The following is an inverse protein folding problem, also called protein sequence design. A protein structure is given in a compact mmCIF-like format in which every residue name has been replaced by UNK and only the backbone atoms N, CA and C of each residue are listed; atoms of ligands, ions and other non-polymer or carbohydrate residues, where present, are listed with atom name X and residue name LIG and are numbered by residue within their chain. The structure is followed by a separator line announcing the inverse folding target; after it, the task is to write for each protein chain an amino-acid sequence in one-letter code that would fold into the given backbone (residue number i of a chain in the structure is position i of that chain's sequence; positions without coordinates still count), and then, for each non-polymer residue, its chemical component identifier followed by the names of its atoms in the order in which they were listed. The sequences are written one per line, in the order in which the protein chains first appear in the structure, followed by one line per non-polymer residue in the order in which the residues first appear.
data_IF_691663656897
#
_entry.id   IF_691663656897
#
_cell.length_a   1.000
_cell.length_b   1.000
_cell.length_c   1.000
_cell.angle_alpha   90.00
_cell.angle_beta   90.00
_cell.angle_gamma   90.00
#
_symmetry.space_group_name_H-M   'P 1'
#
loop_
_entity.id
_entity.type
_entity.pdbx_description
1 polymer ?
#
# COMPACT_ATOMS: atom_id res chain seq x y z
N UNK A 1 -38.21 -4.81 -23.89
CA UNK A 1 -38.97 -3.49 -23.23
C UNK A 1 -39.18 -2.44 -24.47
N UNK A 2 -39.91 -1.87 -24.81
CA UNK A 2 -40.13 -0.37 -25.76
C UNK A 2 -39.26 0.74 -25.07
N UNK A 3 -38.44 1.12 -25.59
CA UNK A 3 -37.54 2.60 -25.55
C UNK A 3 -38.76 3.72 -25.76
N UNK A 4 -38.76 4.34 -24.48
CA UNK A 4 -39.70 5.28 -24.71
C UNK A 4 -39.21 6.46 -25.19
N UNK A 5 -39.14 6.67 -26.26
CA UNK A 5 -38.62 8.02 -27.66
C UNK A 5 -39.51 8.99 -27.25
N UNK A 6 -38.88 10.38 -26.29
CA UNK A 6 -39.19 11.26 -26.31
C UNK A 6 -38.43 12.08 -27.34
N UNK A 7 -39.18 13.42 -27.97
CA UNK A 7 -39.51 14.21 -28.86
C UNK A 7 -39.00 16.19 -28.32
N UNK A 8 -38.14 16.25 -28.45
CA UNK A 8 -37.54 17.50 -27.57
C UNK A 8 -36.94 18.30 -28.94
N UNK A 9 -37.49 19.50 -28.77
CA UNK A 9 -36.97 20.85 -30.06
C UNK A 9 -35.82 21.56 -29.53
N UNK A 10 -34.95 21.72 -30.31
CA UNK A 10 -33.76 22.21 -29.91
C UNK A 10 -34.00 23.25 -31.18
N UNK A 11 -32.54 24.32 -31.35
CA UNK A 11 -32.17 24.87 -32.59
C UNK A 11 -30.71 24.73 -32.09
N UNK A 12 -29.97 24.94 -33.15
CA UNK A 12 -28.62 24.34 -33.91
C UNK A 12 -28.31 25.12 -35.25
N UNK A 13 -27.10 25.91 -35.14
CA UNK A 13 -26.53 26.51 -35.96
C UNK A 13 -27.92 27.77 -36.75
N UNK A 14 -28.70 28.31 -36.21
CA UNK A 14 -29.87 28.80 -36.19
C UNK A 14 -31.29 28.47 -37.25
N UNK A 15 -30.72 27.15 -37.30
CA UNK A 15 -32.03 25.96 -37.46
C UNK A 15 -32.55 25.15 -36.67
N UNK A 16 -33.73 25.15 -36.25
CA UNK A 16 -34.78 24.32 -35.28
C UNK A 16 -34.73 23.12 -35.99
N UNK A 17 -34.71 21.68 -35.06
CA UNK A 17 -34.26 20.46 -35.17
C UNK A 17 -35.41 19.93 -34.25
N UNK A 18 -36.18 18.64 -34.52
CA UNK A 18 -36.94 18.09 -33.61
C UNK A 18 -36.20 16.70 -33.38
N UNK A 19 -35.23 16.51 -32.17
CA UNK A 19 -34.66 15.27 -31.97
C UNK A 19 -35.37 14.43 -31.39
N UNK A 20 -35.25 12.94 -31.98
CA UNK A 20 -35.96 11.81 -30.81
C UNK A 20 -34.80 10.86 -30.09
N UNK A 21 -35.20 11.08 -29.01
CA UNK A 21 -34.26 10.77 -27.82
C UNK A 21 -34.89 9.76 -26.84
N UNK A 22 -34.16 8.98 -26.17
CA UNK A 22 -34.48 8.19 -25.06
C UNK A 22 -33.80 8.53 -23.57
N UNK A 23 -32.81 9.30 -23.98
CA UNK A 23 -32.15 10.10 -22.66
C UNK A 23 -32.88 11.29 -22.47
N UNK A 24 -32.54 12.00 -21.44
CA UNK A 24 -33.43 13.23 -20.38
C UNK A 24 -33.44 14.42 -21.65
N UNK A 25 -34.29 15.01 -21.27
CA UNK A 25 -34.25 16.39 -22.05
C UNK A 25 -33.68 17.14 -21.93
N UNK A 26 -32.79 17.31 -20.39
CA UNK A 26 -31.80 18.23 -20.45
C UNK A 26 -30.47 18.04 -21.28
N UNK A 27 -30.22 16.89 -20.72
CA UNK A 27 -29.09 16.05 -21.50
C UNK A 27 -28.87 16.46 -23.06
N UNK A 28 -30.11 16.09 -23.88
CA UNK A 28 -30.29 16.30 -25.17
C UNK A 28 -29.96 17.72 -25.46
N UNK A 29 -30.77 19.10 -24.56
CA UNK A 29 -30.28 19.89 -24.89
C UNK A 29 -29.15 20.63 -25.12
N UNK A 30 -28.36 20.08 -23.97
CA UNK A 30 -26.53 20.34 -23.65
C UNK A 30 -25.64 20.20 -24.76
N UNK A 31 -26.58 18.42 -25.05
CA UNK A 31 -25.52 18.21 -26.59
C UNK A 31 -25.76 18.96 -27.69
N UNK A 32 -27.19 19.60 -28.46
CA UNK A 32 -27.58 20.47 -28.89
C UNK A 32 -26.75 21.59 -28.84
N UNK A 33 -26.65 22.35 -27.24
CA UNK A 33 -25.72 23.48 -27.27
C UNK A 33 -24.42 23.38 -27.55
N UNK A 34 -23.88 22.05 -27.12
CA UNK A 34 -21.73 21.63 -27.50
C UNK A 34 -22.37 21.61 -29.42
N UNK A 35 -22.88 21.18 -30.14
CA UNK A 35 -22.97 21.13 -31.12
C UNK A 35 -23.40 22.75 -32.00
N UNK A 36 -23.90 22.98 -31.34
CA UNK A 36 -24.13 24.76 -31.68
C UNK A 36 -22.54 25.71 -31.66
N UNK A 37 -22.11 25.70 -30.40
CA UNK A 37 -20.49 26.02 -29.93
C UNK A 37 -19.93 25.58 -31.67
N UNK A 38 -19.69 24.31 -31.24
CA UNK A 38 -18.80 23.64 -31.75
C UNK A 38 -18.66 24.11 -33.62
N UNK A 39 -19.98 24.65 -33.99
CA UNK A 39 -20.31 24.73 -35.45
C UNK A 39 -19.69 26.81 -35.63
N UNK A 40 -20.47 27.23 -34.50
CA UNK A 40 -19.63 28.57 -34.12
C UNK A 40 -18.40 28.94 -33.77
N UNK A 41 -17.54 27.71 -33.49
CA UNK A 41 -16.05 28.13 -33.57
C UNK A 41 -15.55 27.53 -34.57
N UNK A 42 -16.12 26.90 -35.58
CA UNK A 42 -15.18 26.51 -36.61
C UNK A 42 -15.94 27.96 -37.65
N UNK A 43 -16.75 28.39 -37.69
CA UNK A 43 -17.28 29.51 -37.81
C UNK A 43 -16.62 30.71 -38.44
N UNK A 44 -15.87 30.93 -36.61
CA UNK A 44 -15.14 32.16 -36.15
C UNK A 44 -14.00 31.88 -36.76
N UNK A 45 -12.82 30.65 -36.87
CA UNK A 45 -11.83 30.29 -36.88
C UNK A 45 -11.96 30.51 -39.07
N UNK A 46 -12.91 30.25 -39.59
CA UNK A 46 -13.04 30.14 -40.81
C UNK A 46 -14.30 30.84 -41.66
N UNK A 47 -14.33 32.13 -41.50
CA UNK A 47 -15.72 33.19 -41.93
C UNK A 47 -16.30 32.71 -43.54
N UNK A 48 -14.89 32.27 -44.33
CA UNK A 48 -14.73 32.26 -45.42
C UNK A 48 -16.47 30.70 -45.90
N UNK A 49 -16.14 30.69 -44.87
CA UNK A 49 -17.22 28.68 -45.30
C UNK A 49 -18.60 28.92 -45.27
N UNK A 50 -19.18 27.90 -45.98
CA UNK A 50 -20.67 27.81 -45.91
C UNK A 50 -20.87 26.94 -44.48
N UNK A 51 -21.90 27.32 -43.83
CA UNK A 51 -22.51 26.38 -42.37
C UNK A 51 -22.37 25.02 -43.27
N UNK A 52 -22.45 24.52 -44.15
CA UNK A 52 -22.85 23.04 -44.53
C UNK A 52 -21.13 22.80 -44.14
N UNK A 53 -20.29 23.26 -44.48
CA UNK A 53 -18.86 22.59 -44.50
C UNK A 53 -18.67 23.25 -43.14
N UNK A 54 -18.87 24.12 -42.55
CA UNK A 54 -18.66 24.29 -41.16
C UNK A 54 -19.04 23.03 -40.07
N UNK A 55 -20.21 22.69 -40.57
CA UNK A 55 -20.82 21.66 -39.96
C UNK A 55 -19.96 20.50 -39.72
N UNK A 56 -19.80 20.03 -41.33
CA UNK A 56 -18.57 18.62 -41.53
C UNK A 56 -17.75 19.13 -41.00
N UNK A 57 -17.16 20.10 -40.81
CA UNK A 57 -15.67 20.18 -40.21
C UNK A 57 -16.03 20.57 -38.55
N UNK A 58 -17.13 20.84 -37.65
CA UNK A 58 -17.59 20.42 -36.47
C UNK A 58 -17.53 18.59 -36.26
N UNK A 59 -17.97 18.12 -36.75
CA UNK A 59 -18.43 16.62 -36.73
C UNK A 59 -17.36 16.02 -37.03
N UNK A 60 -16.16 16.25 -37.42
CA UNK A 60 -14.83 15.79 -37.81
C UNK A 60 -13.91 16.41 -36.43
N UNK A 61 -14.19 17.14 -35.69
CA UNK A 61 -13.55 17.83 -34.71
C UNK A 61 -14.15 17.35 -33.76
N UNK A 62 -15.94 16.67 -33.57
CA UNK A 62 -16.01 16.01 -32.46
C UNK A 62 -15.71 14.66 -32.67
N UNK A 63 -15.44 13.93 -33.50
CA UNK A 63 -14.95 12.64 -34.10
C UNK A 63 -14.18 12.48 -33.44
N UNK A 64 -12.85 13.42 -33.63
CA UNK A 64 -11.61 13.18 -33.50
C UNK A 64 -11.63 13.37 -31.72
N UNK A 65 -12.05 13.83 -30.80
CA UNK A 65 -12.44 14.54 -29.57
C UNK A 65 -12.55 12.98 -28.98
N UNK A 66 -13.95 12.58 -29.89
CA UNK A 66 -14.30 11.09 -29.03
C UNK A 66 -12.92 9.95 -29.32
N UNK A 67 -12.10 10.04 -30.51
CA UNK A 67 -10.96 9.31 -30.45
C UNK A 67 -10.05 8.99 -29.41
N UNK A 68 -9.63 10.52 -28.87
CA UNK A 68 -8.93 11.20 -27.97
C UNK A 68 -9.18 10.49 -26.67
N UNK A 69 -10.34 10.56 -26.84
CA UNK A 69 -11.03 10.40 -24.99
C UNK A 69 -11.22 8.53 -24.75
N UNK A 70 -11.62 7.88 -25.95
CA UNK A 70 -11.17 6.32 -26.01
C UNK A 70 -9.82 6.25 -25.58
N UNK A 71 -9.12 6.47 -26.43
CA UNK A 71 -7.53 6.31 -26.14
C UNK A 71 -6.90 7.10 -24.80
N UNK A 72 -7.39 7.22 -24.12
CA UNK A 72 -7.08 8.13 -22.83
C UNK A 72 -8.01 6.80 -21.70
N UNK A 73 -9.20 7.08 -22.16
CA UNK A 73 -9.25 5.80 -21.41
C UNK A 73 -8.87 4.75 -21.32
N UNK A 74 -8.57 4.26 -22.66
CA UNK A 74 -7.96 2.56 -23.19
C UNK A 74 -6.42 2.75 -21.67
N UNK A 75 -5.87 3.86 -21.91
CA UNK A 75 -4.36 4.05 -21.57
C UNK A 75 -5.23 4.19 -19.76
N UNK A 76 -6.10 5.21 -19.51
CA UNK A 76 -6.40 4.68 -18.07
C UNK A 76 -6.72 3.36 -17.38
N UNK A 77 -7.48 2.58 -18.70
CA UNK A 77 -7.76 1.21 -17.82
C UNK A 77 -6.42 0.52 -17.93
N UNK A 78 -5.42 0.42 -18.66
CA UNK A 78 -4.16 -0.05 -18.95
C UNK A 78 -3.54 0.10 -17.54
N UNK A 79 -2.99 1.49 -17.08
CA UNK A 79 -2.71 1.92 -15.96
C UNK A 79 -3.64 1.55 -14.81
N UNK A 80 -4.81 1.54 -14.54
CA UNK A 80 -5.81 1.07 -13.42
C UNK A 80 -5.32 -0.80 -13.25
N UNK A 81 -4.94 -1.48 -14.31
CA UNK A 81 -4.91 -2.98 -14.21
C UNK A 81 -3.74 -3.13 -13.98
N UNK A 82 -2.97 -2.33 -14.51
CA UNK A 82 -1.26 -2.26 -13.85
C UNK A 82 -0.97 -1.89 -12.31
N UNK A 83 -1.60 -1.04 -11.72
CA UNK A 83 -1.56 -1.03 -10.42
C UNK A 83 -2.71 -2.13 -9.48
N UNK A 84 -3.75 -2.47 -9.98
CA UNK A 84 -4.30 -3.87 -9.49
C UNK A 84 -3.14 -4.63 -9.52
N UNK A 85 -2.51 -5.50 -10.71
CA UNK A 85 -1.56 -5.91 -10.94
C UNK A 85 -0.16 -5.73 -9.29
N UNK A 86 -0.07 -4.50 -9.36
CA UNK A 86 0.96 -4.31 -8.45
C UNK A 86 0.91 -4.56 -7.03
N UNK A 87 -0.46 -3.86 -6.64
CA UNK A 87 -1.25 -3.89 -5.16
C UNK A 87 -1.24 -5.43 -4.73
N UNK A 88 -2.37 -6.21 -6.01
CA UNK A 88 -1.61 -7.78 -5.41
C UNK A 88 -0.27 -8.51 -5.19
N UNK A 89 0.34 -8.08 -5.91
CA UNK A 89 1.68 -8.09 -5.90
C UNK A 89 2.13 -8.03 -4.27
N UNK A 90 2.23 -6.98 -3.92
CA UNK A 90 2.55 -6.19 -2.81
C UNK A 90 1.74 -7.10 -1.54
N UNK A 91 0.57 -7.57 -1.81
CA UNK A 91 0.08 -8.23 -0.67
C UNK A 91 0.22 -9.39 -0.34
N UNK A 92 0.69 -10.35 -1.61
CA UNK A 92 1.15 -11.68 -1.45
C UNK A 92 2.42 -11.70 -0.88
N UNK A 93 3.54 -9.92 -1.52
CA UNK A 93 4.76 -10.73 -0.34
C UNK A 93 4.67 -10.10 0.79
N UNK A 94 3.95 -9.11 1.05
CA UNK A 94 3.28 -8.98 2.79
C UNK A 94 2.97 -9.85 3.77
N UNK A 95 1.97 -10.68 3.01
CA UNK A 95 1.56 -11.98 3.59
C UNK A 95 2.33 -12.99 3.68
N UNK A 96 3.68 -13.33 2.75
CA UNK A 96 4.86 -13.93 3.27
C UNK A 96 5.71 -13.43 4.44
N UNK A 97 5.94 -12.07 4.06
CA UNK A 97 6.62 -11.36 5.54
C UNK A 97 6.15 -11.56 6.89
N UNK A 98 5.11 -11.47 6.76
CA UNK A 98 4.10 -11.72 8.01
C UNK A 98 4.20 -13.21 8.31
N UNK A 99 4.41 -14.41 7.83
CA UNK A 99 4.62 -15.32 7.79
C UNK A 99 5.87 -16.04 8.12
N UNK A 100 6.63 -15.62 7.68
CA UNK A 100 8.72 -15.48 8.07
C UNK A 100 8.60 -14.98 9.43
N UNK A 101 7.71 -13.90 9.16
CA UNK A 101 8.11 -12.61 10.68
C UNK A 101 7.43 -13.73 11.84
N UNK A 102 6.45 -14.69 11.97
CA UNK A 102 5.95 -15.46 12.90
C UNK A 102 6.47 -16.79 13.08
N UNK A 103 7.10 -17.34 11.82
CA UNK A 103 8.38 -18.48 12.53
C UNK A 103 9.24 -17.61 12.81
N UNK A 104 10.01 -17.22 12.93
CA UNK A 104 10.68 -15.93 13.83
C UNK A 104 10.80 -15.76 15.01
N UNK A 105 9.44 -15.24 15.30
CA UNK A 105 8.88 -14.76 16.37
C UNK A 105 8.84 -16.22 17.25
N UNK A 106 8.58 -17.49 16.59
CA UNK A 106 8.36 -18.78 17.25
C UNK A 106 9.40 -19.38 17.67
N UNK A 107 10.27 -19.43 16.76
CA UNK A 107 12.11 -19.85 16.72
C UNK A 107 12.75 -19.26 18.14
N UNK A 108 12.01 -17.64 17.72
CA UNK A 108 12.70 -17.08 19.15
C UNK A 108 12.32 -17.27 20.66
N UNK A 109 10.76 -17.54 20.84
CA UNK A 109 10.47 -18.15 21.95
C UNK A 109 10.81 -19.80 22.56
N UNK A 110 11.16 -20.48 20.98
CA UNK A 110 11.35 -21.72 21.57
C UNK A 110 12.76 -21.31 21.87
N UNK A 111 13.66 -20.97 21.86
CA UNK A 111 15.44 -20.25 22.25
C UNK A 111 15.11 -19.87 23.78
N UNK A 112 14.26 -18.74 24.12
CA UNK A 112 14.31 -18.33 25.05
C UNK A 112 13.90 -19.23 26.20
N UNK A 113 13.14 -19.87 25.61
CA UNK A 113 12.55 -21.16 27.02
C UNK A 113 13.41 -22.11 26.74
N UNK A 114 14.49 -22.57 26.19
CA UNK A 114 15.48 -23.51 26.34
C UNK A 114 16.68 -22.68 27.41
N UNK A 115 16.85 -21.65 26.97
CA UNK A 115 17.64 -20.49 27.75
C UNK A 115 17.74 -20.51 29.41
N UNK A 116 16.00 -20.31 29.92
CA UNK A 116 15.38 -20.29 30.83
C UNK A 116 15.54 -21.65 31.90
N UNK A 117 15.10 -22.29 30.57
CA UNK A 117 15.48 -23.91 31.40
C UNK A 117 17.01 -24.38 31.83
N UNK A 118 17.72 -24.05 30.77
CA UNK A 118 19.08 -24.39 31.19
C UNK A 118 19.68 -23.54 32.32
N UNK A 119 19.25 -22.24 32.07
CA UNK A 119 19.78 -21.33 33.58
C UNK A 119 19.32 -21.79 34.95
N UNK A 120 17.90 -22.22 35.00
CA UNK A 120 17.59 -22.91 36.23
C UNK A 120 18.20 -24.14 36.16
N UNK A 121 18.34 -25.25 35.62
CA UNK A 121 19.34 -25.92 36.00
C UNK A 121 20.53 -25.86 36.69
N UNK A 122 21.69 -24.73 35.76
CA UNK A 122 22.46 -24.43 36.03
C UNK A 122 22.31 -23.97 37.57
N UNK A 123 21.71 -23.14 37.94
CA UNK A 123 21.15 -22.67 39.64
C UNK A 123 20.84 -23.78 40.20
N UNK A 124 20.60 -24.92 39.98
CA UNK A 124 20.06 -26.15 40.47
C UNK A 124 21.41 -26.76 40.98
N UNK A 125 22.39 -26.99 40.07
CA UNK A 125 23.40 -27.66 40.50
C UNK A 125 24.84 -27.16 41.14
N UNK A 126 24.19 -25.60 41.19
CA UNK A 126 24.90 -24.39 42.07
C UNK A 126 24.42 -24.87 43.59
N UNK A 127 23.44 -24.82 43.89
CA UNK A 127 21.99 -24.75 44.92
C UNK A 127 23.05 -26.76 45.53
N UNK A 128 22.70 -27.59 44.93
CA UNK A 128 23.30 -28.95 45.09
C UNK A 128 24.44 -29.49 45.27
N UNK A 129 25.58 -28.19 44.93
CA UNK A 129 27.00 -27.95 45.48
C UNK A 129 27.51 -27.46 46.58
N UNK A 130 26.54 -26.40 46.77
CA UNK A 130 26.57 -25.53 47.86
C UNK A 130 26.04 -26.82 49.19
N UNK A 131 24.81 -27.13 49.31
CA UNK A 131 24.30 -27.84 50.53
C UNK A 131 25.06 -29.35 50.59
N UNK A 132 25.96 -29.90 49.77
CA UNK A 132 26.73 -30.36 50.40
C UNK A 132 28.29 -29.90 50.88
N UNK A 133 28.39 -28.82 51.10
CA UNK A 133 29.74 -27.88 51.36
C UNK A 133 28.61 -27.53 52.99
N UNK A 134 28.31 -28.05 53.55
CA UNK A 134 28.85 -27.88 55.02
C UNK A 134 30.13 -28.16 56.07
N UNK A 135 30.33 -27.55 56.81
CA UNK A 135 31.75 -27.11 57.15
C UNK A 135 32.50 -27.99 57.76
N UNK A 136 33.88 -28.03 57.10
CA UNK A 136 34.94 -28.92 57.60
C UNK A 136 35.39 -27.96 58.79
N UNK A 137 35.90 -28.60 59.95
CA UNK A 137 36.30 -27.72 61.46
C UNK A 137 37.26 -27.33 60.86
N UNK A 138 37.95 -26.24 61.15
CA UNK A 138 39.19 -25.52 61.51
C UNK A 138 40.81 -26.95 61.32
N UNK A 139 41.97 -27.13 60.44
CA UNK A 139 43.27 -26.89 60.51
C UNK A 139 43.65 -25.92 60.04
N UNK A 140 44.26 -24.65 60.74
CA UNK A 140 45.61 -24.26 61.33
C UNK A 140 46.39 -24.50 59.74
N UNK A 141 46.71 -23.07 60.05
CA UNK A 141 47.99 -22.48 59.58
C UNK A 141 48.68 -22.83 57.64
N UNK A 142 48.88 -21.33 57.16
CA UNK A 142 50.41 -20.94 56.58
C UNK A 142 50.67 -21.53 55.27
N UNK A 143 50.72 -20.23 54.30
CA UNK A 143 51.74 -20.45 52.97
C UNK A 143 51.14 -19.72 52.10
N UNK A 144 52.03 -18.33 52.66
CA UNK A 144 51.96 -17.39 51.76
C UNK A 144 53.01 -17.33 50.42
N UNK A 145 52.15 -17.62 49.25
CA UNK A 145 52.42 -17.39 47.78
C UNK A 145 51.85 -16.63 47.14
N UNK A 146 52.97 -15.04 46.98
CA UNK A 146 52.50 -13.87 46.28
C UNK A 146 52.45 -14.51 44.63
N UNK A 147 50.86 -14.44 44.29
CA UNK A 147 50.09 -13.91 42.92
C UNK A 147 51.09 -12.92 42.46
N UNK A 148 51.43 -13.22 41.22
CA UNK A 148 51.53 -12.41 39.79
C UNK A 148 51.16 -13.22 38.60
N UNK A 149 49.56 -13.69 38.87
CA UNK A 149 49.28 -14.06 37.39
C UNK A 149 47.86 -12.89 37.05
N UNK A 150 48.06 -12.43 36.18
CA UNK A 150 47.54 -11.15 35.50
C UNK A 150 45.91 -11.06 35.49
N UNK A 151 45.63 -10.59 35.73
CA UNK A 151 43.70 -10.23 36.07
C UNK A 151 43.31 -10.61 34.19
N UNK A 152 42.87 -11.93 34.39
CA UNK A 152 41.78 -12.23 33.40
C UNK A 152 40.52 -11.30 33.10
N UNK A 153 40.46 -10.18 31.44
CA UNK A 153 39.52 -9.04 31.40
C UNK A 153 38.27 -9.62 31.36
N UNK A 154 37.38 -9.49 32.93
CA UNK A 154 35.92 -9.69 32.70
C UNK A 154 35.25 -9.19 31.48
N UNK A 155 34.33 -10.67 30.98
CA UNK A 155 33.70 -9.90 29.69
C UNK A 155 32.74 -8.91 29.96
N UNK A 156 32.79 -7.80 29.54
CA UNK A 156 32.11 -6.55 29.31
C UNK A 156 30.73 -7.02 29.32
N UNK A 157 29.51 -6.35 30.16
CA UNK A 157 28.26 -6.90 29.65
C UNK A 157 28.00 -5.87 28.65
N UNK A 158 27.80 -6.56 27.54
CA UNK A 158 27.39 -6.06 26.22
C UNK A 158 25.87 -5.15 26.99
N UNK A 159 25.78 -3.80 26.06
CA UNK A 159 24.59 -3.06 26.92
C UNK A 159 23.37 -3.39 25.97
N UNK A 160 22.93 -4.39 25.98
CA UNK A 160 21.36 -4.83 25.25
C UNK A 160 21.23 -5.29 26.84
N UNK A 161 21.06 -3.50 27.18
CA UNK A 161 19.63 -3.45 27.65
C UNK A 161 18.32 -4.40 28.05
N UNK A 162 17.96 -5.37 28.63
CA UNK A 162 16.18 -6.23 28.29
C UNK A 162 15.47 -4.60 28.42
N UNK A 163 15.52 -3.54 28.66
CA UNK A 163 14.72 -1.98 28.41
C UNK A 163 14.81 -1.85 27.01
N UNK A 164 15.46 -2.08 25.86
CA UNK A 164 15.32 -1.85 24.43
C UNK A 164 14.08 -2.83 23.79
N UNK A 165 13.11 -3.60 24.63
CA UNK A 165 12.70 -4.19 23.56
C UNK A 165 11.02 -3.02 24.60
N UNK A 166 10.76 -2.03 23.71
CA UNK A 166 9.62 -1.77 23.62
C UNK A 166 8.33 -2.82 23.51
N UNK A 167 7.48 -3.53 24.08
CA UNK A 167 6.79 -4.01 23.37
C UNK A 167 5.56 -3.04 22.53
N UNK A 168 6.08 -3.18 21.25
CA UNK A 168 5.07 -2.58 20.27
C UNK A 168 3.75 -3.46 20.42
N UNK A 169 2.82 -3.03 21.24
CA UNK A 169 1.56 -3.02 21.21
C UNK A 169 0.98 -3.38 20.12
N UNK A 170 -0.10 -4.08 19.80
CA UNK A 170 -0.76 -4.39 18.38
C UNK A 170 -1.21 -3.32 17.69
N UNK A 171 -1.45 -1.89 18.54
CA UNK A 171 -2.13 -0.46 18.34
C UNK A 171 -1.66 -0.01 17.53
N UNK A 172 -0.24 0.04 17.44
CA UNK A 172 0.47 0.74 16.08
C UNK A 172 0.80 0.80 14.95
N UNK A 173 -0.13 -0.13 14.71
CA UNK A 173 -0.52 -0.88 12.72
C UNK A 173 -2.31 -1.39 12.88
N UNK A 174 -3.30 0.33 13.42
CA UNK A 174 -4.42 -0.14 12.69
C UNK A 174 -4.54 1.18 12.53
#
# INVERSE_FOLDING_TARGET
MPEIVKRVNVRIAGVAYQLAATEDEAHIRKMAARADEMIRQVLLASPHLSQSMATILALVNAMDEVNKFRRQSEILQKERDSQAQQMQQLKTELDRVREQNWDMRKDQLHMQRLIAEYEKRFEQILSDASEHAAPNPDDGETGHSDNESEPIPEPEPSPLTLAGYQQSTLEDYI
#
